data_IF_516750509106
#
_entry.id   IF_516750509106
#
_cell.length_a   1.000
_cell.length_b   1.000
_cell.length_c   1.000
_cell.angle_alpha   90.00
_cell.angle_beta   90.00
_cell.angle_gamma   90.00
#
_symmetry.space_group_name_H-M   'P 1'
#
loop_
_entity.id
_entity.type
_entity.pdbx_description
1 polymer ?
#
# COMPACT_ATOMS: atom_id res chain seq x y z
N UNK A 1 13.06 31.02 -10.44
CA UNK A 1 13.49 29.78 -10.03
C UNK A 1 12.43 28.64 -10.73
N UNK A 2 12.99 27.63 -11.01
CA UNK A 2 11.89 26.06 -11.34
C UNK A 2 12.17 25.07 -10.29
N UNK A 3 11.04 24.84 -9.67
CA UNK A 3 11.06 23.57 -8.59
C UNK A 3 10.07 22.90 -8.81
N UNK A 4 10.73 21.65 -9.13
CA UNK A 4 10.30 20.38 -9.46
C UNK A 4 10.38 19.49 -8.73
N UNK A 5 9.30 18.13 -8.66
CA UNK A 5 9.09 17.30 -7.62
C UNK A 5 8.45 16.16 -8.47
N UNK A 6 8.44 15.34 -7.67
CA UNK A 6 7.58 13.54 -8.35
C UNK A 6 6.99 13.30 -7.18
N UNK A 7 5.95 12.33 -7.51
CA UNK A 7 5.75 10.87 -6.67
C UNK A 7 5.49 9.69 -7.23
N UNK A 8 6.08 9.03 -6.41
CA UNK A 8 5.62 7.32 -7.81
C UNK A 8 5.25 6.63 -6.94
N UNK A 9 3.93 5.96 -7.35
CA UNK A 9 3.51 4.75 -6.98
C UNK A 9 3.89 3.31 -7.50
N UNK A 10 4.25 2.31 -6.20
CA UNK A 10 4.64 1.19 -7.22
C UNK A 10 3.15 -0.42 -6.80
N UNK A 11 2.75 -0.72 -7.10
CA UNK A 11 1.39 -1.64 -7.31
C UNK A 11 2.38 -3.40 -6.74
N UNK A 12 1.88 -4.08 -5.78
CA UNK A 12 2.35 -5.44 -5.72
C UNK A 12 1.52 -6.39 -4.89
N UNK A 13 1.31 -7.98 -5.06
CA UNK A 13 0.27 -8.57 -4.84
C UNK A 13 1.43 -8.75 -3.66
N UNK A 14 0.71 -8.68 -2.48
CA UNK A 14 1.50 -9.59 -0.95
C UNK A 14 0.53 -10.83 -1.18
N UNK A 15 1.59 -11.74 -0.18
CA UNK A 15 1.24 -13.16 0.04
C UNK A 15 0.30 -12.63 1.01
N UNK A 16 -0.02 -12.51 1.87
CA UNK A 16 -0.97 -12.29 3.34
C UNK A 16 -2.18 -11.73 2.63
N UNK A 17 -2.39 -11.30 1.33
CA UNK A 17 -3.67 -10.91 0.80
C UNK A 17 -4.94 -11.80 1.29
N UNK A 18 -4.48 -13.23 0.78
CA UNK A 18 -5.44 -14.56 0.67
C UNK A 18 -6.08 -15.30 1.53
N UNK A 19 -6.84 -14.68 2.30
CA UNK A 19 -8.00 -15.71 2.78
C UNK A 19 -8.90 -15.31 1.89
N UNK A 20 -9.58 -16.36 0.83
CA UNK A 20 -10.72 -16.39 0.49
C UNK A 20 -10.77 -16.15 -1.01
N UNK A 21 -9.55 -15.88 -2.00
CA UNK A 21 -9.69 -16.30 -3.12
C UNK A 21 -10.16 -17.60 -3.61
N UNK A 22 -10.45 -18.19 -4.84
CA UNK A 22 -10.04 -19.33 -5.58
C UNK A 22 -8.77 -19.73 -5.68
N UNK A 23 -8.31 -20.40 -3.85
CA UNK A 23 -6.82 -20.59 -4.43
C UNK A 23 -6.42 -21.12 -5.66
N UNK A 24 -7.25 -22.08 -6.92
CA UNK A 24 -6.85 -22.96 -7.57
C UNK A 24 -5.59 -22.21 -8.83
N UNK A 25 -5.31 -20.96 -9.06
CA UNK A 25 -5.18 -20.02 -10.03
C UNK A 25 -3.54 -20.11 -9.00
N UNK A 26 -3.41 -20.06 -8.36
CA UNK A 26 -2.20 -19.61 -6.82
C UNK A 26 -1.54 -21.11 -6.47
N UNK A 27 -2.27 -21.81 -6.05
CA UNK A 27 -2.24 -23.18 -5.97
C UNK A 27 -1.71 -24.67 -6.84
N UNK A 28 -1.74 -24.10 -8.33
CA UNK A 28 -1.89 -24.89 -9.70
C UNK A 28 -0.62 -24.17 -10.34
N UNK A 29 0.03 -23.19 -9.43
CA UNK A 29 1.46 -22.79 -9.77
C UNK A 29 1.33 -21.20 -11.24
N UNK A 30 0.06 -20.93 -11.28
CA UNK A 30 -0.78 -20.06 -12.39
C UNK A 30 -0.16 -18.79 -12.39
N UNK A 31 -0.37 -18.25 -10.88
CA UNK A 31 -0.10 -17.23 -10.22
C UNK A 31 1.00 -17.29 -9.26
N UNK A 32 2.04 -16.12 -9.26
CA UNK A 32 2.93 -15.90 -8.33
C UNK A 32 2.53 -14.69 -6.99
N UNK A 33 2.81 -14.73 -6.10
CA UNK A 33 3.25 -13.34 -5.25
C UNK A 33 4.30 -12.78 -5.66
N UNK A 34 4.46 -11.48 -5.67
CA UNK A 34 4.97 -10.54 -5.64
C UNK A 34 5.98 -10.15 -4.13
N UNK A 35 7.81 -10.47 -4.36
CA UNK A 35 8.39 -10.21 -3.24
C UNK A 35 7.95 -8.34 -3.40
N UNK A 36 7.78 -8.17 -1.76
CA UNK A 36 7.74 -6.77 -1.27
C UNK A 36 8.51 -6.07 -2.20
N UNK A 37 8.44 -4.62 -2.78
CA UNK A 37 9.28 -3.61 -3.47
C UNK A 37 10.40 -3.49 -2.70
N UNK A 38 11.51 -3.04 -3.25
CA UNK A 38 12.34 -2.49 -2.01
C UNK A 38 11.56 -0.76 -1.66
N UNK A 39 12.54 -0.60 -0.69
CA UNK A 39 12.10 0.88 0.22
C UNK A 39 12.51 1.97 -0.62
N UNK A 40 14.03 1.37 -1.38
CA UNK A 40 14.67 2.69 -2.47
C UNK A 40 14.23 2.45 -3.97
N UNK A 41 13.20 2.91 -4.38
CA UNK A 41 12.62 2.94 -5.97
C UNK A 41 13.95 2.77 -6.87
N UNK A 42 13.98 1.81 -7.43
CA UNK A 42 15.17 1.48 -8.43
C UNK A 42 14.37 2.24 -9.99
N UNK A 43 15.04 2.31 -10.60
CA UNK A 43 14.53 2.61 -12.45
C UNK A 43 13.13 1.16 -12.68
N UNK A 44 12.33 2.46 -13.08
CA UNK A 44 10.72 2.21 -13.06
C UNK A 44 10.74 0.89 -14.87
N UNK A 45 12.10 1.34 -15.62
CA UNK A 45 11.52 0.08 -16.50
C UNK A 45 12.25 -1.21 -16.46
N UNK A 46 13.44 -1.14 -15.94
CA UNK A 46 14.08 -2.18 -15.72
C UNK A 46 13.61 -3.13 -14.28
N UNK A 47 12.61 -2.24 -13.39
CA UNK A 47 11.42 -3.00 -12.62
C UNK A 47 10.61 -3.42 -13.52
N UNK A 48 9.60 -3.15 -14.62
CA UNK A 48 9.29 -3.24 -15.29
C UNK A 48 9.14 -4.59 -15.66
N UNK A 49 10.51 -4.75 -16.47
CA UNK A 49 11.28 -5.71 -17.37
C UNK A 49 11.99 -7.12 -16.36
N UNK A 50 11.87 -6.89 -15.11
CA UNK A 50 11.82 -7.52 -13.98
C UNK A 50 10.73 -8.72 -13.59
N UNK A 51 10.00 -7.68 -14.04
CA UNK A 51 8.58 -8.14 -13.41
C UNK A 51 7.86 -7.96 -12.08
N UNK A 52 8.88 -6.85 -11.56
CA UNK A 52 8.83 -6.94 -9.96
C UNK A 52 7.73 -5.40 -9.28
N UNK A 53 6.61 -5.52 -10.55
CA UNK A 53 5.67 -4.65 -10.01
C UNK A 53 4.46 -5.27 -11.16
N UNK A 54 2.97 -5.17 -10.35
CA UNK A 54 1.80 -5.19 -11.40
C UNK A 54 1.42 -3.59 -12.01
N UNK A 55 1.44 -2.60 -11.59
CA UNK A 55 1.45 -0.98 -11.80
C UNK A 55 2.34 -0.04 -11.37
N UNK A 56 3.09 1.03 -12.19
CA UNK A 56 3.42 1.70 -11.66
C UNK A 56 2.82 3.27 -12.07
N UNK A 57 2.73 4.44 -10.91
CA UNK A 57 2.47 5.46 -11.77
C UNK A 57 3.66 6.28 -11.24
N UNK A 58 3.65 7.40 -12.07
CA UNK A 58 5.40 8.80 -11.85
C UNK A 58 4.76 9.51 -12.51
N UNK A 59 4.05 10.43 -10.97
CA UNK A 59 3.33 11.57 -11.24
C UNK A 59 4.62 12.52 -10.96
N UNK A 60 4.95 13.72 -11.88
CA UNK A 60 5.66 14.60 -11.77
C UNK A 60 5.74 16.13 -12.11
N UNK A 61 5.53 17.07 -11.53
CA UNK A 61 5.37 18.51 -12.11
C UNK A 61 6.42 19.44 -11.68
N UNK A 62 6.34 20.34 -11.98
CA UNK A 62 6.94 22.08 -11.94
C UNK A 62 6.25 23.27 -11.95
N UNK A 63 6.96 23.82 -11.20
CA UNK A 63 6.44 25.06 -11.28
C UNK A 63 7.63 26.33 -11.22
N UNK A 64 7.20 27.68 -12.03
CA UNK A 64 7.83 28.51 -11.99
C UNK A 64 7.55 29.57 -10.94
N UNK A 65 8.70 30.34 -10.33
CA UNK A 65 8.86 31.47 -9.49
C UNK A 65 9.65 32.54 -9.76
N UNK A 66 8.83 33.84 -9.42
CA UNK A 66 9.30 35.03 -9.83
C UNK A 66 8.82 35.95 -8.36
N UNK A 67 9.75 36.49 -7.97
CA UNK A 67 9.45 37.55 -6.99
C UNK A 67 8.27 36.56 -6.29
N UNK A 68 8.53 35.64 -5.55
CA UNK A 68 7.58 34.94 -4.89
C UNK A 68 6.13 34.69 -5.06
N UNK A 69 6.11 34.53 -6.70
CA UNK A 69 4.87 34.25 -7.18
C UNK A 69 5.17 33.20 -8.00
N UNK A 70 4.32 32.31 -8.89
CA UNK A 70 4.05 31.28 -9.63
C UNK A 70 3.89 32.19 -10.95
N UNK A 71 4.38 32.02 -11.69
CA UNK A 71 4.34 32.21 -13.09
C UNK A 71 4.27 31.15 -13.97
N UNK A 72 4.26 30.01 -14.01
CA UNK A 72 4.38 29.21 -14.94
C UNK A 72 4.31 27.75 -14.37
N UNK A 73 3.50 26.53 -14.52
CA UNK A 73 3.45 25.26 -14.39
C UNK A 73 3.66 24.45 -15.78
N UNK A 74 4.23 23.46 -15.09
CA UNK A 74 4.06 21.87 -15.60
C UNK A 74 3.90 20.33 -15.34
N UNK A 75 2.85 19.87 -16.05
CA UNK A 75 2.18 18.41 -15.39
C UNK A 75 3.08 17.33 -16.26
N UNK A 76 3.64 16.86 -16.00
CA UNK A 76 4.19 15.80 -16.62
C UNK A 76 4.11 14.28 -16.22
N UNK A 77 3.94 13.23 -16.46
CA UNK A 77 4.35 11.87 -15.87
C UNK A 77 3.62 11.05 -16.66
N UNK A 78 3.15 9.72 -16.01
CA UNK A 78 3.35 8.17 -16.74
C UNK A 78 2.97 7.10 -16.00
N UNK A 79 2.37 6.12 -16.91
CA UNK A 79 1.96 5.16 -16.37
C UNK A 79 2.42 3.84 -16.77
N UNK A 80 2.87 2.78 -16.19
CA UNK A 80 3.63 1.39 -16.22
C UNK A 80 3.07 0.85 -15.94
N UNK A 81 2.53 -0.92 -16.65
CA UNK A 81 2.00 -1.35 -16.21
C UNK A 81 2.70 -2.80 -16.50
N UNK A 82 2.85 -4.35 -15.73
CA UNK A 82 3.51 -4.59 -15.61
C UNK A 82 2.87 -5.94 -16.54
N UNK A 83 3.48 -7.52 -16.96
CA UNK A 83 3.35 -8.32 -17.37
C UNK A 83 2.92 -9.26 -16.27
N UNK A 84 1.86 -10.04 -16.33
CA UNK A 84 1.58 -11.71 -16.05
C UNK A 84 2.36 -12.65 -16.34
N UNK A 85 3.65 -13.45 -15.81
CA UNK A 85 4.17 -14.14 -17.04
C UNK A 85 4.18 -15.44 -15.93
N UNK A 86 3.50 -16.61 -16.31
CA UNK A 86 3.15 -17.84 -16.07
C UNK A 86 4.26 -18.47 -15.93
N UNK A 87 4.55 -19.70 -15.35
CA UNK A 87 5.18 -21.47 -15.85
C UNK A 87 4.33 -22.10 -16.05
N UNK A 88 3.86 -22.82 -16.76
CA UNK A 88 3.21 -24.06 -17.46
C UNK A 88 3.96 -25.12 -17.44
N UNK A 89 4.31 -26.01 -16.60
CA UNK A 89 5.30 -26.96 -17.13
C UNK A 89 7.09 -26.51 -17.13
N UNK A 90 7.27 -26.58 -18.60
CA UNK A 90 9.02 -26.56 -18.90
C UNK A 90 8.34 -24.92 -19.70
N UNK A 91 7.54 -24.63 -19.66
CA UNK A 91 7.49 -23.50 -20.71
C UNK A 91 6.20 -21.88 -19.59
N UNK A 92 6.97 -21.24 -20.27
CA UNK A 92 6.58 -19.85 -19.86
C UNK A 92 5.04 -18.83 -20.62
N UNK A 93 4.38 -18.71 -20.03
CA UNK A 93 3.31 -18.24 -20.76
C UNK A 93 3.05 -16.43 -20.41
N UNK A 94 3.42 -15.89 -21.07
CA UNK A 94 2.78 -13.87 -20.96
C UNK A 94 1.42 -13.61 -21.35
N UNK A 95 0.93 -12.88 -20.31
CA UNK A 95 -0.70 -12.00 -20.28
C UNK A 95 -0.15 -10.49 -20.67
N UNK A 96 -0.29 -10.54 -21.78
CA UNK A 96 0.08 -8.53 -21.76
C UNK A 96 -0.87 -7.80 -20.47
N UNK A 97 -0.58 -7.21 -20.48
CA UNK A 97 -1.14 -6.02 -19.58
C UNK A 97 -1.67 -5.11 -20.26
N UNK A 98 -2.83 -3.98 -20.41
CA UNK A 98 -3.38 -3.12 -21.27
C UNK A 98 -3.43 -2.16 -20.35
N UNK A 99 -2.34 -1.52 -20.49
CA UNK A 99 -2.37 0.01 -19.65
C UNK A 99 -3.76 0.94 -20.57
N UNK A 100 -4.62 1.64 -19.54
CA UNK A 100 -5.24 2.93 -19.91
C UNK A 100 -4.40 4.21 -19.87
N UNK A 101 -5.50 5.04 -21.01
CA UNK A 101 -4.99 6.40 -20.90
C UNK A 101 -4.98 7.17 -19.82
N UNK A 102 -3.75 7.81 -19.28
CA UNK A 102 -3.48 8.94 -18.20
C UNK A 102 -4.79 9.22 -18.12
N UNK A 103 -5.36 9.98 -17.10
CA UNK A 103 -5.98 10.59 -16.52
C UNK A 103 -5.59 12.09 -15.63
N UNK A 104 -5.50 13.01 -16.52
CA UNK A 104 -4.72 14.49 -16.39
C UNK A 104 -5.19 15.66 -15.90
N UNK A 105 -5.91 15.71 -14.82
CA UNK A 105 -7.31 16.72 -15.17
C UNK A 105 -5.89 18.41 -15.03
N UNK A 106 -6.79 19.53 -15.63
CA UNK A 106 -5.87 20.70 -15.37
C UNK A 106 -5.44 20.88 -14.06
N UNK A 107 -4.11 21.55 -13.75
CA UNK A 107 -3.42 21.47 -12.50
C UNK A 107 -4.16 22.78 -11.23
N UNK A 108 -4.45 22.25 -10.31
CA UNK A 108 -5.23 23.60 -9.41
C UNK A 108 -4.14 24.26 -8.65
N UNK A 109 -4.60 25.81 -8.74
CA UNK A 109 -3.76 26.51 -8.55
C UNK A 109 -4.36 27.59 -7.62
N UNK A 110 -3.44 27.67 -6.76
CA UNK A 110 -3.67 28.60 -5.32
C UNK A 110 -3.12 29.51 -4.84
N UNK A 111 -2.80 30.02 -3.82
CA UNK A 111 -1.78 31.03 -3.83
C UNK A 111 -0.70 30.47 -3.11
N UNK A 112 0.56 30.73 -4.03
CA UNK A 112 1.65 30.26 -3.64
C UNK A 112 1.67 28.46 -3.80
N UNK A 113 0.97 28.11 -4.40
CA UNK A 113 0.88 26.71 -4.62
C UNK A 113 0.63 25.84 -5.80
N UNK A 114 0.92 25.05 -6.35
CA UNK A 114 0.23 24.56 -7.82
C UNK A 114 -0.05 22.78 -7.39
N UNK A 115 -1.09 22.45 -7.52
CA UNK A 115 -1.72 21.20 -6.99
C UNK A 115 -2.16 20.11 -8.40
N UNK A 116 -1.04 19.10 -8.89
CA UNK A 116 -1.27 18.00 -9.69
C UNK A 116 -1.81 16.73 -9.30
N UNK A 117 -3.03 16.25 -10.20
CA UNK A 117 -3.58 15.17 -9.40
C UNK A 117 -3.00 14.02 -11.26
N UNK A 118 -2.88 12.85 -10.69
CA UNK A 118 -2.71 11.77 -11.96
C UNK A 118 -3.46 10.57 -11.49
N UNK A 119 -4.06 10.02 -12.38
CA UNK A 119 -4.55 8.24 -12.98
C UNK A 119 -3.71 7.59 -13.64
N UNK A 120 -3.40 6.45 -13.19
CA UNK A 120 -2.50 5.88 -13.67
C UNK A 120 -3.37 4.33 -13.89
N UNK A 121 -2.99 3.00 -14.59
CA UNK A 121 -3.47 1.97 -14.35
C UNK A 121 -3.91 1.10 -15.53
N UNK A 122 -4.48 0.27 -15.51
CA UNK A 122 -5.15 -0.55 -17.04
C UNK A 122 -5.25 -1.81 -16.31
N UNK A 123 -5.62 -2.56 -17.41
CA UNK A 123 -6.24 -3.79 -17.19
C UNK A 123 -4.30 -5.11 -16.68
N UNK A 124 -4.62 -5.69 -15.29
CA UNK A 124 -3.61 -6.56 -15.35
C UNK A 124 -3.82 -7.48 -16.04
N UNK A 125 -2.83 -8.80 -15.97
CA UNK A 125 -2.96 -9.37 -17.03
C UNK A 125 -4.03 -10.65 -16.27
N UNK A 126 -3.68 -11.85 -16.91
CA UNK A 126 -4.17 -13.28 -16.46
C UNK A 126 -5.95 -13.22 -16.65
N UNK A 127 -6.66 -13.71 -17.39
CA UNK A 127 -8.04 -13.42 -17.80
C UNK A 127 -8.68 -14.53 -16.74
N UNK A 128 -9.99 -13.82 -15.79
CA UNK A 128 -10.52 -14.64 -15.20
C UNK A 128 -11.75 -14.96 -15.28
N UNK A 129 -12.61 -16.03 -15.36
CA UNK A 129 -13.90 -15.84 -15.52
C UNK A 129 -14.82 -15.22 -14.18
N UNK A 130 -15.21 -13.85 -14.61
CA UNK A 130 -16.11 -13.28 -14.05
C UNK A 130 -17.74 -13.14 -13.92
N UNK A 131 -18.57 -13.11 -13.18
CA UNK A 131 -19.79 -13.50 -13.43
C UNK A 131 -20.28 -11.70 -13.85
N UNK A 132 -21.56 -11.42 -15.09
CA UNK A 132 -21.68 -10.02 -15.42
C UNK A 132 -23.89 -10.92 -15.50
N UNK A 133 -24.05 -9.20 -15.57
CA UNK A 133 -25.53 -9.56 -15.73
C UNK A 133 -26.14 -9.40 -17.03
N UNK A 134 -26.68 -10.52 -17.55
CA UNK A 134 -27.00 -10.36 -18.81
C UNK A 134 -26.33 -11.89 -19.10
N UNK A 135 -26.51 -12.47 -20.91
CA UNK A 135 -25.74 -13.60 -21.35
C UNK A 135 -24.98 -12.90 -22.22
N UNK A 136 -23.61 -13.44 -21.86
CA UNK A 136 -23.39 -14.47 -21.65
C UNK A 136 -23.38 -14.52 -20.38
N UNK A 137 -23.42 -14.92 -19.04
CA UNK A 137 -23.50 -14.58 -17.82
C UNK A 137 -22.27 -14.72 -16.79
N UNK A 138 -21.06 -14.70 -17.61
CA UNK A 138 -19.90 -14.77 -17.30
C UNK A 138 -18.78 -14.19 -18.75
N UNK A 139 -18.03 -13.69 -18.09
CA UNK A 139 -16.91 -12.91 -18.96
C UNK A 139 -15.92 -13.26 -18.96
N UNK A 140 -14.57 -13.82 -19.78
CA UNK A 140 -13.44 -13.51 -19.33
C UNK A 140 -12.71 -12.66 -19.32
N UNK A 141 -12.39 -11.81 -18.62
CA UNK A 141 -11.98 -10.59 -18.53
C UNK A 141 -11.09 -10.22 -17.42
N UNK A 142 -9.66 -9.34 -17.35
CA UNK A 142 -8.53 -9.26 -16.33
C UNK A 142 -8.86 -8.30 -15.59
N UNK A 143 -9.37 -8.03 -14.27
CA UNK A 143 -9.21 -6.74 -13.56
C UNK A 143 -8.29 -5.53 -13.40
N UNK A 144 -8.70 -4.77 -13.25
CA UNK A 144 -8.14 -3.08 -13.34
C UNK A 144 -7.32 -2.93 -11.83
N UNK A 145 -5.87 -2.66 -11.83
CA UNK A 145 -5.33 -1.60 -11.13
C UNK A 145 -5.42 -0.94 -11.60
N UNK A 146 -5.22 0.30 -10.28
CA UNK A 146 -4.56 1.92 -10.76
C UNK A 146 -4.36 2.66 -9.59
N UNK A 147 -3.44 3.66 -9.63
CA UNK A 147 -3.36 4.72 -8.77
C UNK A 147 -4.12 5.81 -9.04
N UNK A 148 -4.13 6.49 -7.88
CA UNK A 148 -4.12 8.76 -8.07
C UNK A 148 -3.84 9.16 -7.53
N UNK A 149 -2.35 9.63 -7.95
CA UNK A 149 -1.87 10.45 -7.09
C UNK A 149 -1.64 12.00 -6.92
N UNK A 150 -1.70 12.26 -5.76
CA UNK A 150 -1.69 14.33 -6.12
C UNK A 150 -0.24 14.23 -5.38
N UNK A 151 0.17 16.19 -6.20
CA UNK A 151 1.59 16.39 -6.07
C UNK A 151 1.14 17.60 -5.77
N UNK A 152 1.55 18.25 -4.94
CA UNK A 152 1.35 19.98 -4.62
C UNK A 152 3.04 20.25 -4.50
N UNK A 153 2.88 21.69 -5.24
CA UNK A 153 4.33 21.92 -5.16
C UNK A 153 4.16 23.67 -4.91
N UNK A 154 5.17 24.42 -3.70
CA UNK A 154 4.98 25.15 -3.27
C UNK A 154 5.99 26.68 -3.23
N UNK A 155 5.42 27.79 -3.80
CA UNK A 155 6.31 28.56 -4.37
C UNK A 155 7.38 29.05 -3.53
N UNK A 156 7.54 28.36 -1.85
CA UNK A 156 8.70 28.41 -1.38
C UNK A 156 9.13 27.21 -1.21
N UNK A 157 9.51 26.52 -2.01
CA UNK A 157 10.17 25.42 -2.29
C UNK A 157 9.72 23.89 -2.14
N UNK A 158 8.97 24.05 -0.72
CA UNK A 158 8.40 23.02 -0.84
C UNK A 158 7.72 22.14 -1.26
N UNK A 159 7.19 21.01 -1.20
CA UNK A 159 6.19 19.58 -1.79
C UNK A 159 5.77 18.51 -0.97
N UNK A 160 5.06 18.03 -1.48
CA UNK A 160 3.71 17.01 -0.49
C UNK A 160 3.54 16.09 -1.80
N UNK A 161 3.84 14.96 -1.77
CA UNK A 161 3.09 13.95 -2.45
C UNK A 161 2.43 13.13 -2.04
N UNK A 162 0.80 12.71 -2.57
CA UNK A 162 0.29 11.49 -1.38
C UNK A 162 0.00 10.80 -2.65
N UNK A 163 -0.64 9.26 -1.96
CA UNK A 163 -1.64 8.57 -2.38
C UNK A 163 -3.31 8.68 -2.01
N UNK A 164 -4.19 9.22 -3.11
CA UNK A 164 -5.31 9.93 -3.00
C UNK A 164 -6.22 9.34 -3.12
N UNK A 165 -6.69 7.94 -4.09
CA UNK A 165 -7.29 7.03 -4.48
C UNK A 165 -6.24 5.53 -5.20
N UNK A 166 -7.26 4.70 -5.22
CA UNK A 166 -6.34 3.50 -5.46
C UNK A 166 -7.20 2.60 -5.84
N UNK A 167 -6.96 1.42 -6.35
CA UNK A 167 -8.11 0.14 -6.36
C UNK A 167 -7.70 -0.47 -5.41
N UNK A 168 -8.68 -1.42 -4.53
CA UNK A 168 -8.44 -1.69 -3.50
C UNK A 168 -8.03 -2.91 -3.19
N UNK A 169 -7.39 -3.34 -4.37
CA UNK A 169 -6.35 -4.74 -4.43
C UNK A 169 -5.74 -4.34 -6.38
N UNK A 170 -4.17 -4.45 -6.17
CA UNK A 170 -3.24 -5.03 -5.18
C UNK A 170 -2.91 -4.09 -3.96
N UNK A 171 -2.14 -3.98 -3.14
CA UNK A 171 -1.09 -3.36 -2.32
C UNK A 171 -0.51 -2.33 -3.03
N UNK A 172 -0.19 -0.96 -2.85
CA UNK A 172 0.19 0.30 -3.05
C UNK A 172 1.34 1.10 -2.45
N UNK A 173 2.59 0.84 -2.57
CA UNK A 173 3.64 1.62 -2.16
C UNK A 173 3.63 2.95 -2.42
N UNK A 174 4.25 4.15 -2.19
CA UNK A 174 4.26 5.45 -2.60
C UNK A 174 5.87 5.99 -2.52
N UNK A 175 6.25 6.55 -3.29
CA UNK A 175 7.91 6.90 -2.90
C UNK A 175 7.81 8.47 -2.98
N UNK A 176 8.47 9.47 -2.93
CA UNK A 176 9.24 10.60 -2.97
C UNK A 176 9.92 10.94 -4.18
N UNK A 177 10.59 11.80 -4.69
CA UNK A 177 11.61 12.34 -5.90
C UNK A 177 12.31 11.88 -5.30
N UNK A 178 13.38 11.55 -4.43
CA UNK A 178 14.46 10.71 -4.10
C UNK A 178 14.37 9.32 -4.09
N UNK A 179 12.97 8.53 -4.41
CA UNK A 179 12.93 7.45 -4.52
C UNK A 179 12.65 6.89 -2.93
N UNK A 180 12.49 7.41 -2.02
CA UNK A 180 12.44 6.65 -0.77
C UNK A 180 11.00 6.45 -0.26
N UNK A 181 11.11 5.07 0.30
CA UNK A 181 9.56 4.78 0.52
C UNK A 181 8.85 6.07 1.40
N UNK A 182 7.68 5.97 1.45
CA UNK A 182 6.83 7.44 2.46
C UNK A 182 5.85 6.81 2.50
N UNK A 183 5.24 6.70 2.21
CA UNK A 183 3.09 5.75 2.90
C UNK A 183 3.19 4.78 1.81
N UNK A 184 2.06 3.63 2.21
CA UNK A 184 1.77 2.66 1.89
C UNK A 184 0.13 2.56 1.96
N UNK A 185 -0.43 2.04 0.98
CA UNK A 185 -1.94 1.84 1.13
C UNK A 185 -2.27 0.69 2.43
N UNK A 186 -3.15 0.94 3.65
CA UNK A 186 -3.52 0.67 4.67
C UNK A 186 -4.04 -0.28 4.91
N UNK A 187 -5.21 -0.43 3.45
CA UNK A 187 -5.99 -1.69 3.23
C UNK A 187 -6.08 -2.13 1.68
N UNK A 188 -6.13 -3.80 1.62
CA UNK A 188 -6.49 -4.71 0.62
C UNK A 188 -7.99 -5.42 0.62
N UNK A 189 -8.79 -5.10 -0.47
CA UNK A 189 -10.09 -5.93 -0.43
C UNK A 189 -10.53 -6.36 -1.48
N UNK A 190 -10.11 -7.71 -1.86
CA UNK A 190 -9.66 -8.15 -2.97
C UNK A 190 -11.08 -8.41 -3.73
N UNK A 191 -12.11 -9.03 -2.63
CA UNK A 191 -13.31 -9.20 -2.91
C UNK A 191 -13.91 -8.26 -3.51
N UNK A 192 -14.04 -7.03 -3.18
CA UNK A 192 -14.81 -5.73 -4.23
C UNK A 192 -13.66 -5.60 -4.91
N UNK A 193 -12.45 -5.60 -4.86
CA UNK A 193 -11.95 -5.32 -6.07
C UNK A 193 -11.95 -6.40 -7.12
N UNK A 194 -12.41 -7.57 -6.76
CA UNK A 194 -12.67 -8.53 -8.25
C UNK A 194 -14.22 -8.67 -8.96
N UNK A 195 -15.12 -7.56 -8.03
CA UNK A 195 -16.65 -7.37 -8.73
C UNK A 195 -16.49 -5.49 -8.96
N UNK A 196 -15.41 -5.18 -8.57
CA UNK A 196 -15.87 -3.58 -9.12
C UNK A 196 -14.68 -3.34 -10.13
N UNK A 197 -13.54 -3.64 -9.74
CA UNK A 197 -12.49 -3.26 -10.77
C UNK A 197 -12.63 -2.97 -12.33
N UNK A 198 -13.76 -2.84 -12.85
CA UNK A 198 -14.54 -2.22 -14.21
C UNK A 198 -15.44 -1.19 -14.69
N UNK A 199 -15.36 -0.79 -15.79
CA UNK A 199 -16.76 -0.33 -16.22
C UNK A 199 -16.75 1.32 -15.44
N UNK A 200 -17.66 1.44 -15.12
CA UNK A 200 -18.09 2.89 -14.40
C UNK A 200 -17.16 3.46 -13.09
N UNK A 201 -17.23 2.15 -11.84
CA UNK A 201 -16.32 1.95 -10.72
C UNK A 201 -14.93 1.93 -10.81
N UNK A 202 -14.88 2.62 -12.00
CA UNK A 202 -13.35 2.57 -12.67
C UNK A 202 -13.13 4.05 -12.37
N UNK A 203 -11.88 4.95 -12.48
CA UNK A 203 -11.56 6.24 -12.72
C UNK A 203 -12.09 6.14 -14.38
N UNK A 204 -11.45 5.30 -14.99
CA UNK A 204 -12.03 5.50 -16.84
C UNK A 204 -13.68 5.45 -16.71
N UNK A 205 -14.01 5.37 -15.79
CA UNK A 205 -15.49 4.87 -15.89
C UNK A 205 -16.44 6.02 -15.05
N UNK A 206 -15.46 7.10 -14.45
CA UNK A 206 -15.81 8.41 -13.94
C UNK A 206 -16.01 8.27 -12.41
N UNK A 207 -15.99 7.08 -12.04
CA UNK A 207 -15.83 6.84 -10.29
C UNK A 207 -14.16 6.71 -9.84
N UNK A 208 -13.71 7.04 -8.89
CA UNK A 208 -12.06 6.66 -7.95
C UNK A 208 -12.82 6.20 -6.79
N UNK A 209 -12.10 5.30 -6.35
CA UNK A 209 -11.82 4.66 -4.73
C UNK A 209 -11.02 5.55 -3.71
N UNK A 210 -11.21 6.37 -2.92
CA UNK A 210 -10.38 6.88 -1.80
C UNK A 210 -9.15 5.63 -1.31
N UNK A 211 -7.87 5.97 -1.23
CA UNK A 211 -7.04 5.50 -1.01
C UNK A 211 -6.77 5.57 1.19
N UNK A 212 -6.89 4.44 1.89
CA UNK A 212 -6.27 4.67 3.01
C UNK A 212 -5.14 4.49 2.98
N UNK A 213 -4.17 5.05 3.71
CA UNK A 213 -2.75 5.55 3.43
C UNK A 213 -2.17 5.78 5.01
N UNK A 214 -1.09 5.05 4.98
CA UNK A 214 -0.25 5.00 6.23
C UNK A 214 1.21 5.31 6.41
N UNK A 215 1.54 5.92 7.15
CA UNK A 215 3.17 5.92 7.36
C UNK A 215 4.14 4.54 7.03
N UNK A 216 4.90 4.15 6.71
CA UNK A 216 5.84 3.64 6.22
C UNK A 216 6.36 3.19 7.48
N UNK A 217 6.71 1.70 8.25
CA UNK A 217 7.34 1.31 9.40
C UNK A 217 8.99 1.53 9.12
N UNK A 218 9.86 1.63 9.92
CA UNK A 218 11.19 1.32 9.84
C UNK A 218 11.60 0.10 9.27
N UNK A 219 13.10 0.85 9.04
CA UNK A 219 13.63 -0.25 8.38
C UNK A 219 13.68 -1.74 9.09
N UNK A 220 14.25 -1.87 10.70
CA UNK A 220 14.26 -3.02 11.95
C UNK A 220 12.69 -3.39 11.54
N UNK A 221 11.92 -2.57 11.72
CA UNK A 221 10.52 -3.46 11.93
C UNK A 221 9.64 -4.46 11.05
N UNK A 222 10.05 -3.49 9.46
CA UNK A 222 9.63 -4.03 8.14
C UNK A 222 10.32 -5.82 8.33
N UNK A 223 11.84 -5.55 8.52
CA UNK A 223 12.69 -6.67 8.55
C UNK A 223 12.42 -7.61 9.49
N UNK A 224 11.96 -7.33 10.71
CA UNK A 224 11.32 -8.30 11.85
C UNK A 224 9.95 -8.94 11.11
N UNK A 225 9.10 -7.82 10.65
CA UNK A 225 7.71 -8.48 10.05
C UNK A 225 7.55 -9.52 8.90
N UNK A 226 8.68 -9.18 8.18
CA UNK A 226 9.00 -10.22 6.91
C UNK A 226 9.70 -11.88 7.50
N UNK A 227 10.85 -11.36 8.68
CA UNK A 227 10.83 -12.55 9.42
C UNK A 227 9.83 -13.57 9.84
N UNK A 228 8.93 -13.04 10.57
CA UNK A 228 7.99 -13.54 11.33
C UNK A 228 7.00 -13.86 10.56
N UNK A 229 6.81 -13.31 9.11
CA UNK A 229 6.23 -14.26 7.84
C UNK A 229 6.50 -14.99 7.54
N UNK A 230 8.19 -15.16 7.47
CA UNK A 230 9.13 -16.89 6.74
C UNK A 230 8.91 -17.77 7.99
N UNK A 231 8.68 -17.32 8.83
CA UNK A 231 9.10 -18.34 10.29
C UNK A 231 7.72 -19.28 10.35
N UNK A 232 6.04 -19.12 9.94
CA UNK A 232 5.28 -19.86 10.62
C UNK A 232 3.73 -19.34 9.78
N UNK A 233 3.67 -20.26 8.19
CA UNK A 233 2.22 -19.71 7.56
C UNK A 233 1.32 -20.36 8.68
N UNK A 234 1.26 -21.11 10.06
CA UNK A 234 0.22 -21.74 11.04
C UNK A 234 0.17 -20.49 12.14
N UNK A 235 0.47 -19.65 12.25
CA UNK A 235 0.67 -18.71 13.43
C UNK A 235 -1.07 -18.09 13.33
N UNK A 236 -1.40 -18.10 14.97
CA UNK A 236 -2.77 -17.68 14.86
C UNK A 236 -3.42 -16.55 14.11
N UNK A 237 -4.31 -16.43 13.29
CA UNK A 237 -4.99 -14.90 12.77
C UNK A 237 -5.93 -14.68 13.50
N UNK A 238 -5.99 -13.00 13.62
CA UNK A 238 -7.15 -12.68 14.73
C UNK A 238 -7.96 -11.62 13.63
N UNK A 239 -9.02 -11.37 13.11
CA UNK A 239 -10.03 -10.36 12.82
C UNK A 239 -10.66 -9.48 13.16
N UNK A 240 -10.14 -8.33 12.96
CA UNK A 240 -10.93 -7.13 13.54
C UNK A 240 -12.05 -6.22 12.57
N UNK A 241 -13.57 -6.02 12.77
CA UNK A 241 -14.08 -5.16 12.52
C UNK A 241 -13.44 -3.56 12.72
N UNK A 242 -14.40 -2.84 11.93
CA UNK A 242 -13.52 -1.48 11.86
C UNK A 242 -14.72 -1.15 13.47
N UNK A 243 -13.56 -0.12 14.40
CA UNK A 243 -14.32 0.23 15.54
C UNK A 243 -13.99 -0.97 17.17
N UNK A 244 -13.73 -2.57 16.43
CA UNK A 244 -12.87 -3.18 17.86
C UNK A 244 -11.74 -2.97 18.19
N UNK A 245 -11.73 -3.41 19.61
CA UNK A 245 -10.26 -3.50 20.30
C UNK A 245 -9.39 -4.49 20.51
N UNK A 246 -8.32 -4.75 19.25
CA UNK A 246 -7.57 -5.81 19.61
C UNK A 246 -6.93 -5.66 21.20
N UNK A 247 -6.12 -5.11 21.73
CA UNK A 247 -5.63 -5.15 23.16
C UNK A 247 -6.09 -3.65 23.74
N UNK A 248 -6.72 -3.80 25.46
CA UNK A 248 -6.92 -2.72 26.30
C UNK A 248 -5.90 -2.20 27.04
N UNK A 249 -5.25 -1.09 26.91
CA UNK A 249 -4.39 -0.38 28.14
C UNK A 249 -4.62 -1.07 29.66
N UNK A 250 -4.05 -1.46 30.05
CA UNK A 250 -3.88 -1.79 31.43
C UNK A 250 -4.22 -3.29 31.36
N UNK A 251 -4.35 -4.22 30.48
CA UNK A 251 -4.59 -5.30 30.47
C UNK A 251 -3.44 -6.14 30.49
N UNK A 252 -3.26 -7.83 30.94
CA UNK A 252 -2.27 -8.34 30.99
C UNK A 252 -2.02 -9.45 29.57
N UNK A 253 -1.06 -9.01 29.00
CA UNK A 253 -0.46 -10.02 28.34
C UNK A 253 1.02 -9.89 27.87
N UNK A 254 1.57 -10.91 27.07
CA UNK A 254 3.13 -10.94 26.58
C UNK A 254 3.12 -11.14 24.76
N UNK A 255 1.41 -11.21 24.42
CA UNK A 255 1.52 -11.69 23.15
C UNK A 255 1.83 -10.46 22.29
N UNK A 256 2.67 -10.75 21.17
CA UNK A 256 3.14 -9.48 19.73
C UNK A 256 2.19 -10.20 18.67
N UNK A 257 2.08 -9.12 17.89
CA UNK A 257 0.63 -8.94 16.36
C UNK A 257 1.65 -8.52 15.33
N UNK A 258 1.71 -9.01 14.48
CA UNK A 258 2.22 -8.22 13.49
C UNK A 258 0.86 -7.77 12.33
N UNK A 259 0.24 -6.51 12.33
CA UNK A 259 -0.92 -5.98 11.41
C UNK A 259 -0.56 -6.72 9.99
N UNK A 260 -1.12 -7.37 9.18
CA UNK A 260 -1.38 -7.43 7.90
C UNK A 260 -1.61 -6.73 7.54
N UNK A 261 -3.55 -6.07 7.67
CA UNK A 261 -4.11 -5.45 6.62
C UNK A 261 -4.91 -4.97 7.63
N UNK A 262 -5.20 -3.71 7.26
CA UNK A 262 -5.84 -2.46 7.93
C UNK A 262 -5.03 -1.39 8.51
N UNK A 263 -5.88 -0.50 9.33
CA UNK A 263 -5.19 0.87 10.16
C UNK A 263 -5.45 0.50 11.82
N UNK A 264 -4.73 0.53 12.34
CA UNK A 264 -5.25 0.50 13.97
C UNK A 264 -4.52 2.00 14.66
N UNK A 265 -6.05 2.89 15.51
CA UNK A 265 -5.33 3.96 16.52
C UNK A 265 -4.59 3.09 17.37
N UNK A 266 -3.27 3.97 18.05
CA UNK A 266 -2.66 3.80 19.33
C UNK A 266 -3.34 4.86 20.21
N UNK A 267 -4.18 4.25 21.26
CA UNK A 267 -4.87 4.75 22.13
C UNK A 267 -4.27 5.23 23.46
N UNK A 268 -3.51 6.10 24.28
CA UNK A 268 -3.02 6.49 25.34
C UNK A 268 -4.17 7.47 26.21
N UNK A 269 -4.62 6.69 27.23
CA UNK A 269 -5.42 7.28 28.06
C UNK A 269 -6.75 7.82 27.56
N UNK A 270 -7.24 7.09 26.59
CA UNK A 270 -8.15 7.69 25.95
C UNK A 270 -7.67 8.33 24.67
N UNK A 271 -6.62 8.95 24.34
CA UNK A 271 -6.18 10.20 23.13
C UNK A 271 -5.43 8.86 21.99
N UNK A 272 -6.04 9.00 21.02
CA UNK A 272 -5.23 8.59 20.07
C UNK A 272 -3.86 9.19 19.79
N UNK A 273 -2.66 8.85 19.88
CA UNK A 273 -1.03 9.30 19.52
C UNK A 273 -0.38 8.77 18.35
N UNK A 274 -0.95 7.75 17.67
CA UNK A 274 -0.59 7.38 16.89
C UNK A 274 -1.72 6.41 15.88
N UNK A 275 -1.28 6.18 14.31
CA UNK A 275 -1.98 5.81 13.60
C UNK A 275 -1.04 4.35 12.92
N UNK A 276 -1.32 3.07 12.93
CA UNK A 276 -0.34 2.21 12.42
C UNK A 276 -1.15 1.62 11.53
N UNK A 277 0.21 0.92 9.87
CA UNK A 277 -0.41 0.25 9.05
C UNK A 277 0.36 -1.27 8.98
N UNK A 278 0.09 -1.83 7.35
CA UNK A 278 -0.08 -3.03 7.82
C UNK A 278 1.95 -3.22 7.64
N UNK A 279 2.75 -4.03 8.31
CA UNK A 279 3.90 -4.87 8.47
C UNK A 279 4.09 -3.95 9.92
N UNK A 280 3.44 -3.11 10.88
CA UNK A 280 3.07 -3.31 12.27
C UNK A 280 3.92 -4.14 12.74
N UNK A 281 4.68 -4.02 14.17
CA UNK A 281 4.69 -4.77 14.62
C UNK A 281 4.37 -4.33 16.37
N UNK A 282 3.44 -5.01 17.19
CA UNK A 282 2.55 -4.21 18.19
C UNK A 282 2.71 -5.14 19.29
N UNK A 283 2.90 -4.46 20.50
CA UNK A 283 2.49 -4.77 22.04
C UNK A 283 4.26 -5.42 22.33
N UNK A 284 5.15 -4.82 21.77
CA UNK A 284 6.32 -5.16 22.05
C UNK A 284 7.32 -4.11 23.56
N UNK A 285 6.27 -3.16 23.82
CA UNK A 285 6.92 -2.89 24.81
C UNK A 285 6.35 -3.06 26.13
N UNK A 286 5.32 -4.33 26.14
CA UNK A 286 4.83 -4.89 27.56
C UNK A 286 5.55 -6.23 27.38
N UNK A 287 6.20 -6.89 26.15
CA UNK A 287 7.03 -7.97 25.88
C UNK A 287 8.73 -7.21 26.42
N UNK A 288 9.31 -6.24 26.77
CA UNK A 288 10.28 -5.73 26.99
C UNK A 288 10.19 -5.29 28.62
N UNK A 289 9.50 -4.34 28.69
CA UNK A 289 9.10 -3.54 30.34
C UNK A 289 8.75 -4.71 30.89
N UNK A 290 7.80 -5.62 30.88
CA UNK A 290 7.14 -6.64 31.93
C UNK A 290 5.98 -5.48 32.22
N UNK A 291 4.92 -5.93 31.94
CA UNK A 291 3.88 -5.63 32.59
C UNK A 291 2.64 -5.39 32.03
N UNK A 292 1.33 -4.36 32.20
CA UNK A 292 0.42 -4.39 31.61
C UNK A 292 0.83 -3.48 30.38
N UNK A 293 -0.77 -3.64 29.53
CA UNK A 293 -0.25 -3.28 28.07
C UNK A 293 -0.45 -1.73 28.60
N UNK A 294 0.73 -0.69 27.78
CA UNK A 294 0.80 0.32 27.34
C UNK A 294 -0.06 1.45 27.16
N UNK A 295 -0.77 0.80 26.12
CA UNK A 295 -1.65 1.46 25.37
C UNK A 295 -3.07 0.57 24.74
N UNK A 296 -3.70 1.22 24.31
CA UNK A 296 -5.31 0.35 23.92
C UNK A 296 -5.01 0.62 21.86
N UNK A 297 -5.21 -0.71 21.30
CA UNK A 297 -5.08 -0.38 19.82
C UNK A 297 -6.47 -1.09 19.42
N UNK A 298 -7.35 0.25 18.87
CA UNK A 298 -8.67 -0.10 17.97
C UNK A 298 -8.26 -0.02 16.63
N UNK A 299 -9.12 -0.52 15.72
CA UNK A 299 -9.14 -0.85 14.29
C UNK A 299 -10.18 0.47 14.39
N UNK A 300 -9.43 1.21 12.71
CA UNK A 300 -10.29 2.33 12.55
C UNK A 300 -10.83 1.49 10.75
N UNK A 301 -10.05 0.33 10.42
CA UNK A 301 -10.58 -0.18 9.35
C UNK A 301 -10.75 -1.86 9.55
N UNK A 302 -11.53 -2.58 9.20
CA UNK A 302 -11.39 -4.17 9.13
C UNK A 302 -9.85 -4.34 9.39
N UNK A 303 -9.27 -5.01 10.04
CA UNK A 303 -7.99 -5.29 10.30
C UNK A 303 -7.92 -6.64 10.32
N UNK A 304 -6.66 -7.42 10.35
CA UNK A 304 -5.87 -8.73 10.24
C UNK A 304 -4.83 -8.42 10.86
N UNK A 305 -4.41 -9.67 11.98
CA UNK A 305 -3.44 -9.37 12.44
C UNK A 305 -2.93 -10.68 12.62
N UNK A 306 -1.82 -11.28 12.68
CA UNK A 306 -1.19 -12.47 12.97
C UNK A 306 -0.55 -12.35 14.88
N UNK A 307 -0.81 -13.19 15.20
CA UNK A 307 -0.24 -13.41 16.98
C UNK A 307 0.59 -14.40 16.99
N UNK A 308 1.71 -13.41 17.94
CA UNK A 308 2.99 -14.76 18.29
C UNK A 308 3.02 -14.19 19.71
N UNK A 309 3.74 -15.77 19.84
CA UNK A 309 4.27 -15.64 21.81
C UNK A 309 5.88 -14.48 21.61
N UNK A 310 5.97 -13.49 22.58
CA UNK A 310 6.91 -12.77 22.29
C UNK A 310 8.50 -13.10 22.52
N UNK A 311 8.71 -14.79 22.96
CA UNK A 311 9.83 -15.39 22.72
C UNK A 311 10.71 -15.75 20.79
N UNK A 312 9.49 -15.66 20.42
CA UNK A 312 9.47 -16.02 18.22
C UNK A 312 10.40 -14.78 18.25
N UNK A 313 10.83 -13.60 19.00
CA UNK A 313 11.20 -12.58 18.53
C UNK A 313 12.39 -12.34 19.73
N UNK A 314 13.91 -12.29 19.06
CA UNK A 314 14.70 -11.64 20.64
C UNK A 314 14.31 -10.22 21.44
N UNK A 315 14.40 -10.87 22.47
CA UNK A 315 14.59 -9.41 23.66
C UNK A 315 15.18 -8.25 22.92
N UNK A 316 16.31 -8.67 21.94
CA UNK A 316 17.51 -7.42 22.03
C UNK A 316 16.43 -6.88 20.47
N UNK A 317 15.94 -7.35 19.42
CA UNK A 317 15.48 -6.82 18.45
C UNK A 317 14.13 -6.09 19.26
N UNK A 318 13.17 -6.62 20.46
CA UNK A 318 12.18 -5.95 20.67
C UNK A 318 12.38 -4.73 21.43
N UNK A 319 13.74 -4.48 21.91
CA UNK A 319 14.60 -3.90 22.99
C UNK A 319 14.58 -2.68 21.41
N UNK A 320 15.11 -2.61 20.62
CA UNK A 320 15.85 -1.48 19.66
C UNK A 320 14.38 -0.96 18.57
N UNK A 321 13.54 -1.87 19.31
CA UNK A 321 12.15 -1.41 18.64
C UNK A 321 11.44 -0.68 19.28
N UNK A 322 11.57 -0.69 20.83
CA UNK A 322 10.76 -0.16 21.59
C UNK A 322 11.54 1.85 21.81
N UNK A 323 12.54 1.20 21.64
CA UNK A 323 13.86 2.77 22.28
C UNK A 323 13.64 3.39 20.78
N UNK A 324 13.19 3.12 19.16
CA UNK A 324 12.92 3.58 18.16
C UNK A 324 11.51 4.57 17.91
N UNK A 325 10.99 3.87 18.55
CA UNK A 325 9.35 4.24 18.38
C UNK A 325 9.33 5.57 20.28
N UNK A 326 10.48 4.95 21.04
CA UNK A 326 9.92 6.33 22.15
C UNK A 326 11.14 8.00 21.24
N UNK A 327 11.89 7.17 20.16
CA UNK A 327 12.45 8.88 19.93
C UNK A 327 11.46 9.56 19.03
N UNK A 328 10.19 9.01 18.39
CA UNK A 328 9.65 9.47 17.39
C UNK A 328 8.36 9.70 18.37
N UNK A 329 8.39 9.73 19.28
CA UNK A 329 7.19 10.12 20.25
C UNK A 329 7.25 11.57 21.00
N UNK A 330 8.77 11.59 21.05
CA UNK A 330 9.48 12.79 21.70
C UNK A 330 9.64 14.02 20.95
#
# INVERSE_FOLDING_TARGET
>A
MRIESAVTSVTWIPSEAIEGMPKLPFEIGVAHYDEPPSDTLGDLDKLRDADAFREANELRGWIEVKDGRIVDYGHEGRGLIGVTRIKLGPGRLAFPAVAFPLIQPEPEVGDGWVRFVQTAGGRMGLPAPRRVRGKPYFQLASASAWTTLQLILYADGRSKGSLVGASPFPRHWVYDREGKLVEKSGTIDFEKWYRESYGEKTPWGGEDTPAFVTAVETELERALSESVMKIDDKLPRRRLGAGETLVEQGAEGDDLYVLLDGVLDVEVDGETVAEVGPGAILGERAAVEGGPRTASLRAVTPCRVVVLESERISKYELTELALSRRREEA
#
